data_IF_459992374592
#
_entry.id   IF_459992374592
#
_cell.length_a   1.000
_cell.length_b   1.000
_cell.length_c   1.000
_cell.angle_alpha   90.00
_cell.angle_beta   90.00
_cell.angle_gamma   90.00
#
_symmetry.space_group_name_H-M   'P 1'
#
loop_
_entity.id
_entity.type
_entity.pdbx_description
1 polymer ?
#
# COMPACT_ATOMS: atom_id res chain seq x y z
N UNK A 1 26.75 31.76 -25.12
CA UNK A 1 26.04 32.05 -24.09
C UNK A 1 24.65 31.99 -23.62
N UNK A 2 23.65 32.18 -24.95
CA UNK A 2 22.34 31.90 -24.68
C UNK A 2 22.11 30.76 -24.38
N UNK A 3 22.51 29.63 -25.36
CA UNK A 3 22.21 28.18 -25.26
C UNK A 3 22.51 27.52 -24.45
N UNK A 4 23.16 27.80 -23.42
CA UNK A 4 24.11 28.03 -21.72
C UNK A 4 22.78 27.92 -20.70
N UNK A 5 22.39 29.41 -21.01
CA UNK A 5 21.34 29.78 -20.43
C UNK A 5 20.01 28.69 -20.23
N UNK A 6 19.78 28.27 -21.75
CA UNK A 6 18.71 27.55 -21.73
C UNK A 6 18.45 26.07 -21.05
N UNK A 7 19.69 25.28 -21.38
CA UNK A 7 20.15 23.84 -20.88
C UNK A 7 20.37 24.13 -19.09
N UNK A 8 20.58 25.14 -18.85
CA UNK A 8 20.77 25.10 -16.98
C UNK A 8 19.20 25.69 -17.01
N UNK A 9 18.62 26.06 -17.27
CA UNK A 9 17.16 26.62 -16.90
C UNK A 9 15.65 25.18 -17.03
N UNK A 10 16.51 24.50 -18.06
CA UNK A 10 15.43 23.01 -18.59
C UNK A 10 15.77 22.29 -17.34
N UNK A 11 17.23 22.33 -17.22
CA UNK A 11 17.88 21.03 -16.06
C UNK A 11 16.84 21.17 -14.84
N UNK A 12 17.15 22.76 -14.33
CA UNK A 12 16.73 22.95 -13.21
C UNK A 12 14.94 22.76 -12.94
N UNK A 13 14.59 23.02 -14.30
CA UNK A 13 13.25 22.91 -14.46
C UNK A 13 12.51 21.28 -14.06
N UNK A 14 13.70 20.42 -14.78
CA UNK A 14 14.04 19.36 -14.70
C UNK A 14 13.90 18.33 -13.21
N UNK A 15 14.62 19.10 -12.54
CA UNK A 15 14.96 19.03 -10.65
C UNK A 15 13.94 19.53 -10.29
N UNK A 16 13.31 20.68 -10.42
CA UNK A 16 11.96 21.08 -9.83
C UNK A 16 10.67 20.26 -9.42
N UNK A 17 10.85 19.94 -11.17
CA UNK A 17 9.74 19.03 -11.22
C UNK A 17 9.49 17.64 -10.48
N UNK A 18 10.56 16.71 -10.61
CA UNK A 18 11.28 15.58 -10.08
C UNK A 18 10.59 15.82 -8.81
N UNK A 19 11.34 16.52 -7.60
CA UNK A 19 11.07 16.65 -6.49
C UNK A 19 9.75 16.86 -6.17
N UNK A 20 8.77 17.65 -7.13
CA UNK A 20 7.48 17.99 -7.21
C UNK A 20 6.58 16.82 -6.98
N UNK A 21 6.77 15.61 -7.98
CA UNK A 21 6.12 14.53 -8.35
C UNK A 21 6.87 13.53 -7.18
N UNK A 22 7.39 13.20 -6.57
CA UNK A 22 8.21 12.67 -5.40
C UNK A 22 7.65 12.95 -4.32
N UNK A 23 7.22 14.28 -4.04
CA UNK A 23 6.57 15.10 -2.92
C UNK A 23 5.25 14.83 -3.09
N UNK A 24 4.58 14.82 -4.06
CA UNK A 24 3.11 14.48 -4.30
C UNK A 24 2.42 13.08 -4.01
N UNK A 25 3.89 11.83 -4.93
CA UNK A 25 3.65 10.77 -4.65
C UNK A 25 3.94 10.62 -2.94
N UNK A 26 4.63 11.21 -1.94
CA UNK A 26 4.41 10.65 -0.71
C UNK A 26 3.32 10.86 0.37
N UNK A 27 2.98 12.68 -0.70
CA UNK A 27 1.71 12.70 -0.09
C UNK A 27 0.34 11.77 -0.25
N UNK A 28 -0.08 11.38 -1.41
CA UNK A 28 -0.54 10.39 -2.21
C UNK A 28 -0.49 9.11 -1.03
N UNK A 29 0.65 8.65 -0.83
CA UNK A 29 0.72 7.49 0.28
C UNK A 29 0.15 7.11 1.57
N UNK A 30 0.34 8.73 2.13
CA UNK A 30 -0.14 9.15 3.00
C UNK A 30 -1.79 9.29 3.26
N UNK A 31 -2.35 9.55 2.02
CA UNK A 31 -3.49 9.83 1.99
C UNK A 31 -4.15 7.70 1.77
N UNK A 32 -3.42 6.72 1.45
CA UNK A 32 -4.14 6.07 1.36
C UNK A 32 -3.71 5.10 2.14
N UNK A 33 -2.40 5.38 3.25
CA UNK A 33 -2.24 4.71 4.30
C UNK A 33 -3.67 5.15 5.44
N UNK A 34 -3.85 6.10 5.69
CA UNK A 34 -4.66 6.72 6.45
C UNK A 34 -6.53 5.82 5.75
N UNK A 35 -6.79 6.12 4.30
CA UNK A 35 -8.37 5.55 4.28
C UNK A 35 -7.66 4.27 4.19
N UNK A 36 -6.96 3.65 4.07
CA UNK A 36 -6.35 2.07 4.49
C UNK A 36 -7.06 1.81 5.97
N UNK A 37 -6.55 2.26 6.76
CA UNK A 37 -6.60 2.57 8.39
C UNK A 37 -8.41 2.74 8.37
N UNK A 38 -8.84 3.80 7.83
CA UNK A 38 -10.35 3.73 8.39
C UNK A 38 -10.88 3.03 7.75
N UNK A 39 -10.80 2.28 6.70
CA UNK A 39 -11.78 0.93 6.15
C UNK A 39 -11.49 -0.26 7.06
N UNK A 40 -10.07 -0.53 7.93
CA UNK A 40 -9.85 -1.63 8.35
C UNK A 40 -11.10 -1.46 9.52
N UNK A 41 -10.61 -0.01 10.48
CA UNK A 41 -11.41 0.72 11.45
C UNK A 41 -12.84 0.26 11.30
N UNK A 42 -13.49 0.47 10.39
CA UNK A 42 -14.90 0.74 9.83
C UNK A 42 -15.20 -1.25 9.98
N UNK A 43 -14.48 -1.66 9.06
CA UNK A 43 -14.64 -3.00 8.97
C UNK A 43 -14.90 -3.82 10.23
N UNK A 44 -14.00 -3.34 11.37
CA UNK A 44 -13.98 -4.09 12.38
C UNK A 44 -14.49 -3.82 13.80
N UNK A 45 -15.38 -2.49 13.60
CA UNK A 45 -16.72 -1.99 14.20
C UNK A 45 -17.43 -2.50 13.92
N UNK A 46 -18.08 -1.99 12.68
CA UNK A 46 -19.40 -2.09 11.88
C UNK A 46 -19.86 -3.46 11.06
N UNK A 47 -18.57 -4.52 10.63
CA UNK A 47 -18.86 -5.15 10.00
C UNK A 47 -17.73 -6.55 10.37
N UNK A 48 -18.63 -7.15 11.80
CA UNK A 48 -17.35 -8.04 12.47
C UNK A 48 -17.45 -9.00 12.04
N UNK A 49 -18.33 -9.77 11.07
CA UNK A 49 -18.80 -11.40 10.71
C UNK A 49 -17.75 -11.12 9.24
N UNK A 50 -17.42 -10.21 8.96
CA UNK A 50 -17.26 -9.68 7.32
C UNK A 50 -15.25 -9.28 7.52
N UNK A 51 -15.20 -8.92 8.35
CA UNK A 51 -13.86 -8.78 8.96
C UNK A 51 -13.53 -10.42 10.38
N UNK A 52 -14.03 -10.83 10.62
CA UNK A 52 -13.78 -12.24 10.88
C UNK A 52 -13.41 -13.04 10.37
N UNK A 53 -13.94 -13.40 8.98
CA UNK A 53 -14.14 -14.17 7.95
C UNK A 53 -13.19 -13.63 7.27
N UNK A 54 -12.50 -11.89 6.40
CA UNK A 54 -11.02 -12.02 6.36
C UNK A 54 -9.88 -12.18 7.36
N UNK A 55 -10.08 -12.45 8.42
CA UNK A 55 -8.64 -12.32 8.98
C UNK A 55 -8.71 -13.62 8.97
N UNK A 56 -9.69 -14.35 9.07
CA UNK A 56 -9.49 -16.43 8.85
C UNK A 56 -8.83 -16.39 7.63
N UNK A 57 -9.42 -15.64 6.42
CA UNK A 57 -9.00 -15.99 5.05
C UNK A 57 -6.65 -15.63 5.15
N UNK A 58 -7.11 -14.72 5.79
CA UNK A 58 -5.25 -14.42 5.82
C UNK A 58 -4.28 -15.06 6.65
N UNK A 59 -5.02 -15.47 8.07
CA UNK A 59 -4.72 -17.02 9.06
C UNK A 59 -4.19 -17.84 7.63
N UNK A 60 -5.10 -18.24 7.59
CA UNK A 60 -5.02 -19.84 6.20
C UNK A 60 -3.71 -19.18 5.12
N UNK A 61 -3.02 -18.11 4.62
CA UNK A 61 -1.80 -18.15 3.84
C UNK A 61 -1.10 -17.53 4.74
N UNK A 62 -1.39 -17.18 6.29
CA UNK A 62 -0.26 -17.66 7.00
C UNK A 62 0.46 -18.86 7.02
N UNK A 63 -0.98 -20.19 7.51
CA UNK A 63 -0.65 -21.39 8.01
C UNK A 63 0.14 -22.05 6.62
N UNK A 64 -0.64 -21.51 5.51
CA UNK A 64 0.81 -22.36 3.76
C UNK A 64 2.27 -21.36 4.39
N UNK A 65 1.93 -20.42 4.26
CA UNK A 65 3.76 -20.02 4.68
C UNK A 65 4.45 -20.57 5.24
N UNK A 66 3.89 -20.66 6.51
CA UNK A 66 4.37 -21.00 7.99
C UNK A 66 4.72 -22.59 7.72
N UNK A 67 3.93 -23.56 6.95
CA UNK A 67 4.57 -25.14 6.50
C UNK A 67 5.05 -25.07 6.00
N UNK A 68 5.77 -24.13 4.60
CA UNK A 68 6.71 -23.59 4.16
C UNK A 68 7.90 -23.52 4.55
N UNK A 69 7.63 -22.60 5.30
CA UNK A 69 8.88 -22.31 6.44
C UNK A 69 9.63 -23.20 7.59
N UNK A 70 7.95 -23.98 7.88
CA UNK A 70 8.49 -24.96 8.51
C UNK A 70 9.55 -26.64 7.58
N UNK A 71 9.69 -26.43 6.43
CA UNK A 71 9.96 -27.53 5.60
C UNK A 71 11.19 -27.08 5.33
N UNK A 72 11.49 -25.67 4.94
CA UNK A 72 13.19 -25.25 4.45
C UNK A 72 13.83 -24.75 5.76
N UNK A 73 13.02 -24.73 6.83
CA UNK A 73 14.00 -24.39 8.42
C UNK A 73 13.60 -24.45 9.55
N UNK A 74 13.08 -26.06 9.76
CA UNK A 74 12.70 -26.59 10.83
C UNK A 74 12.90 -26.25 12.33
N UNK A 75 14.37 -26.10 12.61
CA UNK A 75 15.11 -25.54 13.60
C UNK A 75 15.10 -24.18 13.87
N UNK A 76 14.59 -23.27 13.10
CA UNK A 76 14.48 -21.89 13.34
C UNK A 76 12.62 -21.95 13.53
N UNK A 77 11.36 -22.57 12.79
CA UNK A 77 10.41 -22.42 12.58
C UNK A 77 9.75 -22.30 14.37
N UNK A 78 9.66 -23.41 15.36
CA UNK A 78 9.21 -23.10 16.56
C UNK A 78 9.56 -21.28 17.60
N UNK A 79 10.70 -20.93 17.29
CA UNK A 79 11.27 -19.69 17.28
C UNK A 79 10.14 -18.63 16.81
N UNK A 80 10.33 -18.73 15.76
CA UNK A 80 8.86 -17.85 14.74
C UNK A 80 7.84 -18.16 15.36
N UNK A 81 6.75 -19.05 15.25
CA UNK A 81 5.50 -19.42 15.93
C UNK A 81 5.13 -18.43 17.36
N UNK A 82 6.21 -18.66 18.61
CA UNK A 82 6.35 -18.68 19.23
C UNK A 82 6.07 -16.68 20.12
N UNK A 83 5.94 -16.09 18.83
CA UNK A 83 6.74 -14.54 18.88
C UNK A 83 5.35 -14.05 17.95
N UNK A 84 5.96 -12.75 18.00
CA UNK A 84 4.88 -11.82 17.03
C UNK A 84 4.05 -12.08 15.80
N UNK A 85 4.72 -13.36 14.92
CA UNK A 85 4.48 -13.52 14.02
C UNK A 85 3.09 -14.36 13.94
N UNK A 86 2.92 -15.23 15.22
CA UNK A 86 1.92 -15.96 15.43
C UNK A 86 0.38 -15.15 16.23
N UNK A 87 0.82 -14.25 16.33
CA UNK A 87 -0.21 -13.29 17.12
C UNK A 87 -0.55 -11.93 16.17
N UNK A 88 0.23 -11.53 15.78
CA UNK A 88 0.11 -9.90 14.67
C UNK A 88 0.00 -10.19 12.80
N UNK A 89 0.63 -11.57 13.29
CA UNK A 89 0.55 -12.42 11.49
C UNK A 89 -0.94 -12.16 10.84
N UNK A 90 -1.73 -12.59 11.19
CA UNK A 90 -3.42 -12.70 10.52
C UNK A 90 -3.27 -10.84 10.40
N UNK A 91 -3.66 -9.82 11.52
CA UNK A 91 -3.81 -8.83 11.41
C UNK A 91 -3.26 -8.16 10.43
N UNK A 92 -1.96 -7.94 10.21
CA UNK A 92 -0.96 -7.58 9.80
C UNK A 92 -1.20 -7.55 7.80
N UNK A 93 -1.10 -9.06 7.70
CA UNK A 93 -1.72 -10.08 6.40
C UNK A 93 -2.77 -8.45 5.88
N UNK A 94 -3.87 -8.94 6.92
CA UNK A 94 -5.03 -8.36 6.61
C UNK A 94 -5.25 -7.02 6.19
N UNK A 95 -4.39 -5.82 7.06
CA UNK A 95 -4.48 -4.27 6.92
C UNK A 95 -3.43 -3.85 5.63
N UNK A 96 -2.08 -5.09 5.57
CA UNK A 96 -1.59 -4.69 3.93
C UNK A 96 -2.70 -5.14 2.96
N UNK A 97 -3.20 -6.45 2.95
CA UNK A 97 -4.65 -6.45 1.84
C UNK A 97 -5.94 -5.42 1.71
N UNK A 98 -6.27 -4.88 2.89
CA UNK A 98 -6.77 -4.01 3.09
C UNK A 98 -6.08 -2.46 2.48
N UNK A 99 -4.94 -2.59 2.91
CA UNK A 99 -4.23 -1.41 2.23
C UNK A 99 -4.16 -1.04 0.51
N UNK A 100 -3.64 -2.37 -0.21
CA UNK A 100 -3.36 -2.79 -1.22
C UNK A 100 -4.94 -2.41 -2.09
N UNK A 101 -6.03 -3.17 -1.30
CA UNK A 101 -6.90 -3.20 -2.21
C UNK A 101 -7.84 -1.49 -2.08
N UNK A 102 -7.67 -0.62 -0.94
CA UNK A 102 -7.86 0.69 -0.75
C UNK A 102 -7.03 1.34 -1.52
N UNK A 103 -5.52 0.97 -1.54
CA UNK A 103 -4.92 1.91 -2.11
C UNK A 103 -4.47 2.10 -4.03
N UNK A 104 -5.14 0.73 -4.43
CA UNK A 104 -5.43 0.37 -6.01
C UNK A 104 -7.00 1.66 -6.07
N UNK A 105 -8.18 1.26 -5.38
CA UNK A 105 -9.45 2.21 -5.39
C UNK A 105 -9.13 3.51 -5.71
N UNK A 106 -8.37 4.14 -4.93
CA UNK A 106 -8.02 5.61 -4.97
C UNK A 106 -7.14 6.10 -5.92
N UNK A 107 -6.06 4.95 -6.48
CA UNK A 107 -5.09 5.53 -7.67
C UNK A 107 -6.26 5.37 -9.27
N UNK A 108 -6.61 4.28 -8.71
CA UNK A 108 -7.94 4.25 -10.40
C UNK A 108 -8.85 5.54 -10.12
N UNK A 109 -9.46 6.14 -9.03
CA UNK A 109 -10.32 7.51 -9.03
C UNK A 109 -8.96 8.33 -9.26
N UNK A 110 -8.09 8.57 -9.12
CA UNK A 110 -7.41 9.62 -9.37
C UNK A 110 -6.89 9.55 -10.91
N UNK A 111 -6.91 8.47 -11.49
CA UNK A 111 -6.26 8.25 -12.74
C UNK A 111 -7.84 8.10 -13.75
N UNK A 112 -8.72 8.29 -13.65
CA UNK A 112 -10.24 8.44 -13.99
C UNK A 112 -10.18 9.87 -13.88
N UNK A 113 -9.98 10.97 -12.93
CA UNK A 113 -10.64 12.06 -12.66
C UNK A 113 -9.31 12.50 -13.91
N UNK A 114 -8.31 12.56 -13.57
CA UNK A 114 -7.21 12.93 -14.32
C UNK A 114 -7.45 12.78 -15.88
N UNK A 115 -8.05 11.67 -16.36
CA UNK A 115 -8.14 11.51 -17.30
C UNK A 115 -9.07 11.91 -18.46
N UNK A 116 -10.82 11.88 -17.23
CA UNK A 116 -11.31 12.76 -17.49
C UNK A 116 -11.08 14.54 -18.19
N UNK A 117 -10.50 14.84 -16.91
CA UNK A 117 -9.96 16.89 -16.94
C UNK A 117 -9.07 16.63 -18.00
N UNK A 118 -8.30 16.09 -18.71
CA UNK A 118 -7.84 15.76 -19.79
C UNK A 118 -8.31 16.05 -21.03
N UNK A 119 -9.26 15.04 -21.26
CA UNK A 119 -10.54 14.61 -22.04
C UNK A 119 -11.38 15.86 -22.45
N UNK A 120 -11.57 16.80 -21.32
CA UNK A 120 -12.06 18.03 -21.29
C UNK A 120 -11.66 19.37 -22.05
N UNK A 121 -10.10 19.16 -21.43
CA UNK A 121 -9.56 20.18 -21.92
C UNK A 121 -8.33 19.91 -23.17
N UNK A 122 -8.72 18.67 -23.77
CA UNK A 122 -8.44 18.70 -25.44
C UNK A 122 -9.57 19.70 -26.10
#
# INVERSE_FOLDING_TARGET
MSQDRSLTASFFLGIVTTIMAIAGFAVLLVIELVAAMLAYIYLAIYNTELFGYLVREARQVLDVFSTQFETFFPDSANAAYATLLGELGPKSILLLLIGLAVGALIRLAFWMITRIFRAFAA
#
